data_IF_585065251513
#
_entry.id   IF_585065251513
#
_cell.length_a   1.000
_cell.length_b   1.000
_cell.length_c   1.000
_cell.angle_alpha   90.00
_cell.angle_beta   90.00
_cell.angle_gamma   90.00
#
_symmetry.space_group_name_H-M   'P 1'
#
loop_
_entity.id
_entity.type
_entity.pdbx_description
1 polymer ?
#
# COMPACT_ATOMS: atom_id res chain seq x y z
N UNK A 1 -10.39 -14.97 -15.71
CA UNK A 1 -10.42 -14.08 -15.03
C UNK A 1 -10.28 -12.79 -15.78
N UNK A 2 -11.63 -12.00 -15.25
CA UNK A 2 -11.71 -10.55 -15.77
C UNK A 2 -10.91 -9.51 -14.88
N UNK A 3 -10.69 -8.56 -15.73
CA UNK A 3 -9.96 -7.88 -15.13
C UNK A 3 -10.32 -5.96 -16.00
N UNK A 4 -10.78 -5.27 -14.66
CA UNK A 4 -11.21 -3.96 -15.19
C UNK A 4 -10.93 -2.71 -14.17
N UNK A 5 -9.97 -1.93 -15.53
CA UNK A 5 -9.90 -0.36 -15.01
C UNK A 5 -11.18 0.47 -14.85
N UNK A 6 -11.33 1.10 -13.56
CA UNK A 6 -12.42 2.51 -13.64
C UNK A 6 -11.38 3.59 -13.15
N UNK A 7 -11.85 4.60 -13.31
CA UNK A 7 -12.00 6.29 -12.95
C UNK A 7 -13.42 6.30 -11.55
N UNK A 8 -12.91 6.25 -10.57
CA UNK A 8 -14.02 6.16 -9.51
C UNK A 8 -14.28 8.26 -9.42
N UNK A 9 -15.03 8.57 -9.98
CA UNK A 9 -15.46 9.82 -9.12
C UNK A 9 -15.13 10.34 -7.76
N UNK A 10 -14.24 11.44 -7.92
CA UNK A 10 -14.61 11.82 -6.00
C UNK A 10 -14.15 13.51 -6.01
N UNK A 11 -14.65 14.06 -5.14
CA UNK A 11 -14.51 15.79 -4.88
C UNK A 11 -13.31 15.94 -4.31
N UNK A 12 -12.50 16.48 -4.22
CA UNK A 12 -10.87 16.55 -4.39
C UNK A 12 -10.66 17.17 -2.72
N UNK A 13 -10.45 16.65 -1.83
CA UNK A 13 -10.43 17.10 -0.61
C UNK A 13 -8.56 17.56 -0.33
N UNK A 14 -7.32 17.10 -1.45
CA UNK A 14 -6.20 17.73 -1.20
C UNK A 14 -6.13 18.58 -1.36
N UNK A 15 -5.40 19.12 -0.53
CA UNK A 15 -5.69 21.34 -0.41
C UNK A 15 -5.35 21.74 -1.53
N UNK A 16 -4.31 21.59 -2.49
CA UNK A 16 -4.15 22.06 -3.76
C UNK A 16 -5.35 22.37 -5.04
N UNK A 17 -5.97 20.92 -4.86
CA UNK A 17 -7.47 21.45 -5.53
C UNK A 17 -8.76 20.51 -4.82
N UNK A 18 -8.84 21.16 -3.73
CA UNK A 18 -9.97 21.11 -2.85
C UNK A 18 -11.27 21.62 -3.61
N UNK A 19 -12.43 20.89 -3.75
CA UNK A 19 -13.57 20.63 -4.18
C UNK A 19 -13.45 20.57 -5.95
N UNK A 20 -12.27 20.25 -6.55
CA UNK A 20 -12.31 19.75 -7.67
C UNK A 20 -13.33 18.52 -8.27
N UNK A 21 -13.78 17.80 -9.06
CA UNK A 21 -14.06 16.64 -9.35
C UNK A 21 -12.35 15.82 -10.36
N UNK A 22 -12.61 15.08 -9.63
CA UNK A 22 -11.72 14.11 -10.27
C UNK A 22 -11.71 12.73 -10.44
N UNK A 23 -10.67 12.12 -10.87
CA UNK A 23 -11.12 10.39 -11.13
C UNK A 23 -9.80 9.89 -10.64
N UNK A 24 -10.09 8.77 -9.46
CA UNK A 24 -9.27 8.29 -8.67
C UNK A 24 -9.53 6.76 -9.52
N UNK A 25 -8.51 6.09 -9.73
CA UNK A 25 -8.18 4.85 -10.85
C UNK A 25 -8.41 3.94 -9.77
N UNK A 26 -9.07 3.15 -10.25
CA UNK A 26 -9.64 1.76 -9.26
C UNK A 26 -9.56 0.52 -10.39
N UNK A 27 -8.68 -0.80 -10.28
CA UNK A 27 -8.54 -2.01 -10.82
C UNK A 27 -9.08 -2.70 -9.62
N UNK A 28 -10.15 -3.47 -10.71
CA UNK A 28 -10.83 -5.03 -10.21
C UNK A 28 -10.27 -6.10 -10.95
N UNK A 29 -10.05 -7.05 -10.13
CA UNK A 29 -10.00 -8.62 -10.98
C UNK A 29 -10.65 -9.85 -10.11
N UNK A 30 -11.34 -10.38 -10.82
CA UNK A 30 -12.03 -11.46 -10.20
C UNK A 30 -12.28 -12.88 -11.38
N UNK A 31 -12.62 -13.89 -10.86
CA UNK A 31 -12.99 -14.98 -11.73
C UNK A 31 -14.71 -14.98 -12.08
N UNK A 32 -14.82 -15.21 -13.31
CA UNK A 32 -16.48 -15.12 -13.74
C UNK A 32 -17.23 -16.11 -12.91
N UNK A 33 -16.62 -16.77 -12.44
CA UNK A 33 -17.32 -17.72 -11.85
C UNK A 33 -17.32 -17.42 -9.81
N UNK A 34 -17.01 -16.32 -10.31
CA UNK A 34 -17.06 -15.81 -8.73
C UNK A 34 -18.41 -14.83 -8.68
N UNK A 35 -18.27 -14.54 -10.13
CA UNK A 35 -19.65 -13.59 -9.95
C UNK A 35 -20.91 -14.01 -10.28
N UNK A 36 -21.01 -15.14 -10.57
CA UNK A 36 -21.86 -15.76 -11.50
C UNK A 36 -21.97 -17.00 -10.51
N UNK A 37 -21.76 -17.12 -9.10
CA UNK A 37 -22.14 -17.69 -7.98
C UNK A 37 -23.05 -17.74 -7.59
N UNK A 38 -24.11 -16.76 -7.57
CA UNK A 38 -25.32 -16.03 -7.00
C UNK A 38 -24.78 -15.53 -5.37
N UNK A 39 -25.23 -14.60 -5.32
CA UNK A 39 -25.07 -13.85 -3.29
C UNK A 39 -24.40 -13.01 -3.87
N UNK A 40 -23.69 -12.25 -2.65
CA UNK A 40 -22.79 -11.04 -2.73
C UNK A 40 -21.88 -11.66 -2.65
N UNK A 41 -20.64 -11.34 -3.46
CA UNK A 41 -19.20 -11.60 -3.41
C UNK A 41 -18.39 -11.47 -2.53
N UNK A 42 -17.19 -11.81 -1.39
CA UNK A 42 -16.36 -11.81 -0.71
C UNK A 42 -15.55 -10.45 -1.18
N UNK A 43 -15.67 -9.20 -0.96
CA UNK A 43 -14.60 -8.24 -1.52
C UNK A 43 -13.66 -7.79 -1.01
N UNK A 44 -12.33 -8.00 -1.44
CA UNK A 44 -10.97 -7.46 -0.88
C UNK A 44 -10.78 -6.06 -1.48
N UNK A 45 -10.24 -5.31 -0.62
CA UNK A 45 -9.91 -3.45 -0.94
C UNK A 45 -8.29 -3.70 -1.25
N UNK A 46 -7.84 -3.42 -1.89
CA UNK A 46 -6.54 -3.36 -1.79
C UNK A 46 -5.89 -1.86 -2.00
N UNK A 47 -4.96 -1.54 -0.82
CA UNK A 47 -4.54 -0.39 -0.17
C UNK A 47 -3.08 -0.60 -0.62
N UNK A 48 -1.85 0.16 -1.80
CA UNK A 48 -0.53 0.01 -1.74
C UNK A 48 -0.03 1.05 -0.63
N UNK A 49 1.21 0.92 -0.90
CA UNK A 49 2.06 1.79 0.02
C UNK A 49 2.83 2.41 -0.52
N UNK A 50 3.90 3.82 -0.33
CA UNK A 50 4.47 4.93 -0.61
C UNK A 50 5.19 4.81 -1.98
N UNK A 51 5.38 3.74 -2.23
CA UNK A 51 6.62 3.47 -3.75
C UNK A 51 5.87 2.75 -4.62
N UNK A 52 4.39 2.53 -5.11
CA UNK A 52 3.69 1.52 -5.59
C UNK A 52 3.14 2.19 -5.89
N UNK A 53 2.26 2.51 -7.17
CA UNK A 53 0.60 2.64 -7.13
C UNK A 53 -0.05 0.66 -7.26
N UNK A 54 -1.25 1.24 -7.06
CA UNK A 54 -1.87 -0.37 -7.09
C UNK A 54 -1.36 -0.99 -7.95
N UNK A 55 -1.23 -1.49 -9.23
CA UNK A 55 -1.26 -2.08 -10.40
C UNK A 55 0.17 -2.89 -10.31
N UNK A 56 1.47 -1.64 -9.72
CA UNK A 56 3.07 -2.58 -9.55
C UNK A 56 2.47 -3.09 -8.64
N UNK A 57 2.16 -2.73 -7.23
CA UNK A 57 2.37 -3.30 -5.67
C UNK A 57 1.16 -4.53 -5.52
N UNK A 58 0.41 -5.08 -6.27
CA UNK A 58 -0.84 -5.70 -6.24
C UNK A 58 -0.93 -6.53 -7.68
N UNK A 59 -0.38 -6.28 -8.70
CA UNK A 59 -0.74 -6.73 -10.03
C UNK A 59 -0.09 -6.74 -10.72
N UNK A 60 1.46 -7.15 -10.82
CA UNK A 60 2.64 -6.64 -11.39
C UNK A 60 2.69 -8.09 -12.68
N UNK A 61 2.46 -7.23 -13.89
CA UNK A 61 2.01 -8.36 -14.84
C UNK A 61 3.84 -9.08 -15.12
N UNK A 62 3.57 -9.84 -14.68
CA UNK A 62 5.14 -10.52 -14.34
C UNK A 62 5.13 -12.02 -13.92
N UNK A 63 4.81 -12.84 -14.60
CA UNK A 63 4.69 -14.48 -13.85
C UNK A 63 3.83 -14.71 -13.58
N UNK A 64 3.92 -14.75 -12.05
CA UNK A 64 2.81 -15.01 -11.06
C UNK A 64 2.82 -14.06 -9.57
N UNK A 65 3.42 -12.95 -10.01
CA UNK A 65 3.72 -12.04 -9.01
C UNK A 65 2.45 -10.80 -8.65
N UNK A 66 1.25 -11.43 -9.72
CA UNK A 66 0.03 -10.71 -9.07
C UNK A 66 -1.19 -11.68 -7.75
N UNK A 67 -0.90 -10.43 -6.59
CA UNK A 67 -1.23 -10.57 -5.59
C UNK A 67 -3.05 -10.46 -5.96
N UNK A 68 -3.55 -9.92 -6.42
CA UNK A 68 -4.82 -9.60 -7.33
C UNK A 68 -5.36 -10.68 -7.98
N UNK A 69 -4.23 -11.07 -8.51
CA UNK A 69 -4.99 -13.06 -9.50
C UNK A 69 -4.83 -14.11 -8.48
N UNK A 70 -4.20 -14.04 -7.18
CA UNK A 70 -3.75 -14.91 -6.32
C UNK A 70 -5.22 -15.06 -5.87
N UNK A 71 -5.68 -14.03 -4.95
CA UNK A 71 -6.76 -13.74 -4.40
C UNK A 71 -8.33 -13.91 -5.04
N UNK A 72 -8.24 -13.40 -6.39
CA UNK A 72 -9.41 -13.65 -7.20
C UNK A 72 -9.33 -15.25 -7.30
N UNK A 73 -8.61 -16.11 -7.84
CA UNK A 73 -8.12 -17.67 -7.73
C UNK A 73 -8.80 -18.09 -6.62
N UNK A 74 -8.46 -17.51 -5.13
CA UNK A 74 -8.69 -17.88 -4.16
C UNK A 74 -10.72 -17.61 -3.91
N UNK A 75 -11.26 -17.15 -4.56
CA UNK A 75 -12.76 -16.81 -5.05
C UNK A 75 -13.15 -15.56 -4.50
N UNK A 76 -11.91 -14.67 -4.31
CA UNK A 76 -12.17 -13.42 -3.93
C UNK A 76 -12.79 -12.45 -5.38
N UNK A 77 -13.27 -11.13 -4.91
CA UNK A 77 -13.91 -10.25 -5.94
C UNK A 77 -12.33 -8.66 -5.25
N UNK A 78 -11.57 -8.87 -6.08
CA UNK A 78 -10.70 -7.55 -5.72
C UNK A 78 -10.20 -6.45 -6.23
N UNK A 79 -10.52 -5.31 -5.62
CA UNK A 79 -10.22 -4.09 -6.08
C UNK A 79 -9.25 -3.50 -5.25
N UNK A 80 -8.28 -2.71 -6.22
CA UNK A 80 -6.86 -1.90 -6.14
C UNK A 80 -6.95 -0.64 -6.26
N UNK A 81 -7.64 0.17 -5.54
CA UNK A 81 -7.02 2.17 -5.44
C UNK A 81 -5.15 2.11 -5.84
N UNK A 82 -5.55 3.62 -6.42
CA UNK A 82 -4.41 4.34 -6.63
C UNK A 82 -4.77 6.07 -6.29
N UNK A 83 -4.15 5.67 -5.21
CA UNK A 83 -4.22 7.59 -4.62
C UNK A 83 -3.62 8.44 -5.58
N UNK A 84 -3.77 9.65 -4.95
CA UNK A 84 -3.54 10.95 -5.58
C UNK A 84 -2.48 11.06 -5.68
N UNK A 85 -1.70 11.24 -6.81
CA UNK A 85 0.27 11.25 -7.01
C UNK A 85 0.58 9.75 -7.38
N UNK A 86 -0.41 9.19 -7.77
CA UNK A 86 0.18 7.38 -8.08
C UNK A 86 -0.54 7.09 -9.11
N UNK A 87 0.08 6.29 -9.95
CA UNK A 87 -0.44 5.27 -11.79
C UNK A 87 -1.06 6.43 -11.97
N UNK A 88 -2.24 6.14 -12.63
CA UNK A 88 -3.09 6.85 -13.69
C UNK A 88 -3.85 7.53 -12.60
N UNK A 89 -4.23 7.89 -11.38
CA UNK A 89 -4.85 8.75 -10.95
C UNK A 89 -4.22 10.09 -10.46
N UNK A 90 -5.12 11.10 -10.21
CA UNK A 90 -4.31 12.89 -10.50
C UNK A 90 -2.84 12.73 -10.29
N UNK A 91 -2.21 13.67 -10.44
CA UNK A 91 -0.58 13.97 -9.80
C UNK A 91 -0.61 15.52 -10.03
N UNK A 92 -1.47 16.38 -9.75
CA UNK A 92 -1.22 17.94 -9.59
C UNK A 92 0.00 18.33 -9.35
N UNK A 93 0.78 19.44 -8.98
CA UNK A 93 1.47 20.12 -8.86
C UNK A 93 2.93 19.39 -9.19
N UNK A 94 2.73 18.01 -9.53
CA UNK A 94 3.92 17.18 -9.70
C UNK A 94 4.38 17.39 -11.02
N UNK A 95 4.22 17.64 -12.28
CA UNK A 95 5.10 17.60 -13.75
C UNK A 95 5.39 19.26 -13.46
N UNK A 96 5.89 19.82 -12.34
CA UNK A 96 6.72 21.04 -12.35
C UNK A 96 7.99 20.78 -11.40
N UNK A 97 9.32 20.79 -12.14
CA UNK A 97 10.00 19.96 -11.52
C UNK A 97 10.69 20.93 -9.94
N UNK A 98 10.20 22.19 -9.99
CA UNK A 98 10.50 23.07 -9.15
C UNK A 98 9.62 22.23 -7.62
N UNK A 99 8.31 21.54 -8.31
CA UNK A 99 7.86 21.02 -6.70
C UNK A 99 8.32 20.20 -6.32
N UNK A 100 9.56 19.68 -6.90
CA UNK A 100 10.18 18.38 -6.02
C UNK A 100 11.15 18.97 -4.58
N UNK A 101 10.42 18.12 -3.74
CA UNK A 101 11.01 19.17 -2.41
C UNK A 101 12.97 19.01 -2.43
N UNK A 102 13.22 19.84 -1.66
CA UNK A 102 14.95 20.54 -1.80
C UNK A 102 15.83 19.64 -1.89
N UNK A 103 15.57 18.61 -0.68
CA UNK A 103 15.94 17.91 -0.82
C UNK A 103 16.51 16.28 -1.80
N UNK A 104 15.71 16.41 -2.49
CA UNK A 104 15.82 15.47 -3.71
C UNK A 104 16.22 16.07 -5.52
N UNK A 105 15.92 17.38 -5.25
CA UNK A 105 16.34 18.31 -6.52
C UNK A 105 17.82 17.42 -6.86
N UNK A 106 18.73 17.68 -6.04
CA UNK A 106 20.14 16.72 -6.80
C UNK A 106 19.89 15.74 -7.58
N UNK A 107 19.18 15.04 -7.53
CA UNK A 107 18.67 13.75 -8.53
C UNK A 107 18.60 13.97 -9.92
N UNK A 108 17.88 15.34 -10.23
CA UNK A 108 17.20 16.08 -11.33
C UNK A 108 18.11 16.71 -12.04
N UNK A 109 19.20 17.53 -11.35
CA UNK A 109 20.10 18.42 -11.49
C UNK A 109 21.27 17.71 -12.61
N UNK A 110 21.70 18.14 -13.56
CA UNK A 110 21.10 19.42 -14.19
C UNK A 110 20.38 19.54 -15.04
N UNK A 111 19.81 18.20 -15.71
CA UNK A 111 19.23 17.87 -16.74
C UNK A 111 17.71 18.23 -16.85
N UNK A 112 16.90 18.29 -15.62
CA UNK A 112 15.90 18.70 -15.71
C UNK A 112 15.52 20.02 -14.98
N UNK A 113 16.27 20.40 -13.67
CA UNK A 113 16.27 21.73 -13.48
C UNK A 113 18.26 22.17 -13.01
N UNK A 114 18.07 22.93 -13.47
CA UNK A 114 19.45 23.86 -13.70
C UNK A 114 19.88 24.37 -12.51
N UNK A 115 19.46 24.70 -11.07
CA UNK A 115 19.98 25.04 -10.21
C UNK A 115 18.90 24.60 -9.27
N UNK A 116 19.01 24.56 -7.29
CA UNK A 116 18.09 24.88 -6.99
C UNK A 116 16.75 25.72 -7.00
N UNK A 117 15.94 25.20 -6.60
CA UNK A 117 14.65 26.12 -6.63
C UNK A 117 13.51 25.66 -5.63
N UNK A 118 13.02 27.12 -4.65
CA UNK A 118 12.01 26.83 -3.85
C UNK A 118 10.69 25.93 -4.81
N UNK A 119 9.93 25.78 -4.20
CA UNK A 119 8.86 24.79 -4.52
C UNK A 119 7.63 26.26 -5.08
N UNK A 120 6.93 25.82 -6.26
CA UNK A 120 6.18 27.03 -6.62
C UNK A 120 4.34 26.81 -5.63
N UNK A 121 4.79 25.73 -4.87
CA UNK A 121 3.83 25.62 -4.43
C UNK A 121 4.28 24.80 -3.07
N UNK A 122 4.78 25.97 -2.06
CA UNK A 122 5.15 26.15 -1.11
C UNK A 122 4.66 24.92 0.45
N UNK A 123 3.61 23.63 0.09
CA UNK A 123 2.86 23.22 0.92
C UNK A 123 3.21 21.24 0.34
N UNK A 124 2.98 20.56 1.71
CA UNK A 124 3.05 19.10 1.37
C UNK A 124 1.79 18.88 0.55
N UNK A 125 1.11 17.84 -0.23
CA UNK A 125 0.72 17.64 -1.37
C UNK A 125 -0.01 17.36 -0.48
N UNK A 126 -0.14 15.67 -0.07
CA UNK A 126 -1.65 14.98 0.60
C UNK A 126 -1.35 15.21 2.03
N UNK A 127 -2.89 14.61 2.52
CA UNK A 127 -2.42 14.62 4.01
C UNK A 127 -3.40 13.22 4.13
N UNK A 128 -3.32 12.48 5.58
CA UNK A 128 -3.46 10.83 5.96
C UNK A 128 -5.22 11.40 5.77
N UNK A 129 -6.09 12.72 6.20
CA UNK A 129 -7.43 12.68 6.04
C UNK A 129 -7.54 12.56 4.42
N UNK A 130 -7.06 13.31 3.22
CA UNK A 130 -7.21 13.18 2.43
C UNK A 130 -7.68 11.78 1.74
N UNK A 131 -6.58 11.31 1.83
CA UNK A 131 -6.37 9.63 1.57
C UNK A 131 -7.61 8.87 2.33
N UNK A 132 -7.71 8.52 2.98
CA UNK A 132 -8.83 8.15 3.88
C UNK A 132 -10.32 8.86 3.27
N UNK A 133 -10.38 10.17 2.64
CA UNK A 133 -11.18 9.89 1.88
C UNK A 133 -11.79 9.96 0.30
N UNK A 134 -10.41 9.78 -0.09
CA UNK A 134 -10.37 8.93 -1.24
C UNK A 134 -10.73 7.43 -1.01
N UNK A 135 -10.12 6.62 -0.08
CA UNK A 135 -10.52 5.59 -0.31
C UNK A 135 -11.95 5.38 0.12
N UNK A 136 -12.47 6.33 1.25
CA UNK A 136 -14.28 6.03 1.33
C UNK A 136 -14.91 6.55 -0.07
N UNK A 137 -14.29 7.01 -1.00
CA UNK A 137 -15.07 7.33 -1.61
C UNK A 137 -15.32 5.95 -2.54
N UNK A 138 -13.91 5.15 -2.64
CA UNK A 138 -13.51 4.09 -4.03
C UNK A 138 -14.50 2.70 -3.24
N UNK A 139 -14.14 2.62 -1.35
CA UNK A 139 -15.33 1.43 -0.97
C UNK A 139 -16.44 2.11 -1.12
N UNK A 140 -17.25 3.15 -1.25
CA UNK A 140 -18.76 3.84 -1.66
C UNK A 140 -19.08 2.66 -2.45
N UNK A 141 -18.24 3.58 -3.51
CA UNK A 141 -18.29 3.07 -4.72
C UNK A 141 -18.44 1.41 -4.96
N UNK A 142 -18.00 0.86 -4.60
CA UNK A 142 -17.38 -0.96 -5.06
C UNK A 142 -18.67 -1.67 -3.98
N UNK A 143 -18.86 -1.12 -2.92
CA UNK A 143 -20.02 -1.12 -1.90
C UNK A 143 -21.65 -1.25 -2.88
N UNK A 144 -21.52 0.00 -3.60
CA UNK A 144 -22.51 -0.19 -4.32
C UNK A 144 -23.16 -0.93 -5.38
N UNK A 145 -21.69 -1.18 -6.15
CA UNK A 145 -21.41 -2.13 -6.98
C UNK A 145 -21.76 -3.57 -7.20
N UNK A 146 -21.56 -3.99 -5.76
CA UNK A 146 -21.69 -5.07 -5.63
C UNK A 146 -22.89 -5.52 -4.81
N UNK A 147 -23.72 -4.26 -4.14
CA UNK A 147 -24.45 -4.43 -3.36
C UNK A 147 -24.11 -5.06 -1.50
N UNK A 148 -22.82 -5.44 -1.28
CA UNK A 148 -22.53 -5.42 0.10
C UNK A 148 -21.99 -4.59 0.86
N UNK A 149 -22.37 -4.90 2.34
CA UNK A 149 -22.53 -3.86 3.43
C UNK A 149 -20.98 -3.75 3.78
N UNK A 150 -20.05 -4.62 3.31
CA UNK A 150 -18.90 -4.59 4.12
C UNK A 150 -17.85 -4.97 3.05
N UNK A 151 -16.24 -5.02 3.44
CA UNK A 151 -15.22 -5.06 2.62
C UNK A 151 -14.49 -5.58 3.56
N UNK A 152 -13.08 -6.77 2.70
CA UNK A 152 -11.83 -6.72 3.55
C UNK A 152 -11.03 -5.61 3.10
N UNK A 153 -9.85 -5.60 3.79
CA UNK A 153 -8.83 -4.21 3.59
C UNK A 153 -7.96 -4.91 3.67
N UNK A 154 -6.41 -4.97 3.12
CA UNK A 154 -5.13 -5.43 2.66
C UNK A 154 -4.33 -4.51 2.39
N UNK A 155 -3.26 -3.67 3.31
CA UNK A 155 -2.42 -2.86 3.37
C UNK A 155 -0.93 -2.92 3.44
N UNK A 156 -0.32 -2.28 2.34
CA UNK A 156 1.00 -2.93 2.60
C UNK A 156 1.67 -1.69 2.87
N UNK A 157 2.54 -1.50 3.63
CA UNK A 157 3.67 -0.52 3.96
C UNK A 157 2.82 0.83 4.19
N UNK A 158 2.89 2.14 3.88
CA UNK A 158 1.65 3.38 4.42
C UNK A 158 0.64 2.94 3.95
N UNK A 159 0.46 1.92 3.07
CA UNK A 159 -0.98 1.46 2.94
C UNK A 159 -1.79 1.08 4.24
N UNK A 160 -0.64 0.32 5.47
CA UNK A 160 -1.44 0.05 6.30
C UNK A 160 -2.10 0.95 7.08
N UNK A 161 -1.28 2.82 7.85
CA UNK A 161 -2.22 3.30 8.35
C UNK A 161 -3.30 4.14 7.27
N UNK A 162 -3.34 4.27 6.21
CA UNK A 162 -4.35 3.97 5.07
C UNK A 162 -5.23 3.09 5.43
N UNK A 163 -5.42 2.01 5.08
CA UNK A 163 -6.33 0.97 5.32
C UNK A 163 -7.03 0.68 6.69
N UNK A 164 -6.04 0.78 7.75
CA UNK A 164 -6.11 0.89 9.88
C UNK A 164 -7.01 2.33 10.08
N UNK A 165 -6.48 3.49 9.37
CA UNK A 165 -7.21 4.49 9.44
C UNK A 165 -8.84 4.66 8.95
N UNK A 166 -9.03 4.01 8.12
CA UNK A 166 -10.21 4.01 7.39
C UNK A 166 -11.24 2.86 7.92
N UNK A 167 -10.59 1.83 8.70
CA UNK A 167 -11.20 0.96 9.37
C UNK A 167 -11.42 1.19 11.01
N UNK A 168 -10.57 2.31 11.24
CA UNK A 168 -10.98 2.92 12.24
C UNK A 168 -12.38 4.07 12.79
N UNK A 169 -11.98 4.63 11.07
CA UNK A 169 -13.26 5.83 11.06
C UNK A 169 -14.48 5.29 10.58
N UNK A 170 -14.45 4.01 10.20
CA UNK A 170 -15.46 3.49 9.63
C UNK A 170 -15.70 1.92 9.54
N UNK A 171 -16.03 1.46 11.44
CA UNK A 171 -15.44 0.12 11.57
C UNK A 171 -16.71 -0.87 11.18
N UNK A 172 -18.13 -0.14 10.87
CA UNK A 172 -19.27 -1.54 10.47
C UNK A 172 -18.76 -1.49 9.11
N UNK A 173 -18.31 -0.88 8.33
CA UNK A 173 -17.80 -1.09 6.92
C UNK A 173 -16.56 -2.02 6.38
N UNK A 174 -15.50 -2.63 7.35
CA UNK A 174 -14.81 -3.37 7.39
C UNK A 174 -15.02 -4.59 8.27
N UNK A 175 -15.11 -5.90 7.17
CA UNK A 175 -14.98 -7.47 7.25
C UNK A 175 -14.04 -7.52 8.61
N UNK A 176 -12.65 -7.62 7.79
CA UNK A 176 -11.46 -8.13 7.99
C UNK A 176 -10.58 -7.20 7.60
N UNK A 177 -8.97 -7.19 7.98
CA UNK A 177 -7.89 -6.06 7.95
C UNK A 177 -6.66 -6.90 7.69
N UNK A 178 -5.86 -6.82 6.96
CA UNK A 178 -4.46 -7.43 6.59
C UNK A 178 -3.47 -5.94 6.71
N UNK A 179 -2.83 -6.52 7.32
CA UNK A 179 -1.79 -5.14 7.29
C UNK A 179 -0.62 -5.77 7.37
N UNK A 180 0.29 -6.23 6.60
CA UNK A 180 1.69 -6.24 5.71
C UNK A 180 2.97 -5.15 6.12
N UNK A 181 4.27 -5.76 6.44
CA UNK A 181 5.05 -4.54 6.53
C UNK A 181 4.67 -3.17 6.96
N UNK A 182 3.61 -3.11 7.76
CA UNK A 182 3.17 -1.70 8.40
C UNK A 182 4.27 -0.44 8.30
N UNK A 183 3.85 0.36 7.65
CA UNK A 183 4.97 1.67 8.40
C UNK A 183 4.52 2.26 9.63
N UNK A 184 5.13 2.26 10.74
CA UNK A 184 4.98 2.67 11.96
C UNK A 184 4.88 3.92 12.39
N UNK A 185 6.40 4.87 11.64
CA UNK A 185 6.79 5.90 11.41
C UNK A 185 6.20 7.30 11.45
N UNK A 186 4.53 6.82 10.94
CA UNK A 186 3.36 7.20 10.67
C UNK A 186 2.68 7.27 12.25
N UNK A 187 3.00 7.24 12.90
CA UNK A 187 2.31 6.78 14.18
C UNK A 187 2.69 8.33 15.33
N UNK A 188 1.03 8.93 15.00
CA UNK A 188 1.30 10.39 15.48
C UNK A 188 0.40 10.41 16.61
N UNK A 189 0.17 10.84 17.69
CA UNK A 189 -0.49 11.07 18.96
C UNK A 189 -1.14 12.64 18.47
N UNK A 190 -0.02 13.06 18.08
CA UNK A 190 -0.69 14.71 17.74
C UNK A 190 -2.50 14.78 16.95
N UNK A 191 -2.81 16.12 17.12
CA UNK A 191 -3.83 16.69 16.28
C UNK A 191 -2.85 16.67 14.75
N UNK A 192 -4.25 17.12 13.74
CA UNK A 192 -3.77 16.88 12.18
C UNK A 192 -2.72 18.26 12.43
N UNK A 193 -1.56 18.58 12.26
CA UNK A 193 -0.71 20.15 11.73
C UNK A 193 -2.10 20.94 11.25
N UNK A 194 -1.40 22.29 10.93
CA UNK A 194 -2.23 23.53 10.59
C UNK A 194 -2.08 22.75 9.23
N UNK A 195 -3.03 22.73 8.27
CA UNK A 195 -3.34 22.39 6.78
C UNK A 195 -3.65 23.62 5.84
N UNK A 196 -2.68 23.64 4.75
CA UNK A 196 -2.21 23.04 4.55
C UNK A 196 -0.43 22.86 5.03
N UNK A 197 0.22 21.83 5.68
CA UNK A 197 1.60 22.15 6.09
C UNK A 197 2.28 22.09 5.26
N UNK A 198 3.68 23.26 5.65
CA UNK A 198 4.55 24.19 4.97
C UNK A 198 5.58 22.73 4.42
N UNK A 199 6.10 22.85 2.81
CA UNK A 199 7.04 21.55 2.51
C UNK A 199 6.57 22.25 0.65
N UNK A 200 7.18 20.85 0.30
CA UNK A 200 6.95 20.58 -1.30
C UNK A 200 5.84 19.79 -1.18
N UNK A 201 5.30 19.78 -2.56
CA UNK A 201 4.15 18.80 -3.40
C UNK A 201 4.74 17.50 -3.74
N UNK A 202 6.15 16.97 -3.94
CA UNK A 202 6.51 15.94 -3.84
C UNK A 202 8.23 15.48 -3.63
N UNK A 203 8.35 14.43 -3.50
CA UNK A 203 9.55 13.19 -3.32
C UNK A 203 10.25 12.62 -4.37
N UNK A 204 11.55 12.62 -4.50
CA UNK A 204 11.80 11.30 -5.79
C UNK A 204 12.25 10.13 -5.21
N UNK A 205 12.52 9.26 -5.84
CA UNK A 205 13.49 7.74 -5.65
C UNK A 205 13.95 7.33 -6.48
N UNK A 206 15.19 7.36 -6.77
CA UNK A 206 16.00 6.69 -7.80
C UNK A 206 15.81 5.15 -7.92
N UNK A 207 15.78 4.60 -8.95
CA UNK A 207 15.90 2.92 -9.25
C UNK A 207 16.83 2.35 -8.61
N UNK A 208 18.28 2.82 -7.91
CA UNK A 208 18.84 2.32 -7.12
C UNK A 208 19.03 2.41 -5.38
N UNK A 209 18.05 3.64 -5.14
CA UNK A 209 17.48 3.89 -3.68
C UNK A 209 16.44 2.94 -3.94
N UNK A 210 15.34 2.68 -4.69
CA UNK A 210 14.01 2.05 -3.93
C UNK A 210 14.45 0.13 -4.43
N UNK A 211 15.65 0.03 -5.68
CA UNK A 211 15.57 -1.56 -5.90
C UNK A 211 16.86 -2.09 -5.51
N UNK A 212 17.92 -1.19 -4.36
CA UNK A 212 19.07 -1.38 -4.06
C UNK A 212 19.01 -1.50 -2.54
N UNK A 213 18.91 -0.17 -2.24
CA UNK A 213 18.98 0.34 -0.74
C UNK A 213 17.85 -0.07 0.12
N UNK A 214 16.42 -0.22 -0.40
CA UNK A 214 15.45 -0.49 -0.29
C UNK A 214 15.07 -2.24 0.32
N UNK A 215 15.32 -2.92 -1.22
CA UNK A 215 15.07 -4.33 -1.21
C UNK A 215 16.25 -4.97 -1.15
N UNK A 216 17.01 -4.70 -2.17
CA UNK A 216 18.30 -5.99 -2.18
C UNK A 216 19.15 -5.95 -1.20
N UNK A 217 19.46 -4.89 -0.45
CA UNK A 217 20.07 -4.70 0.58
C UNK A 217 19.61 -5.82 1.94
N UNK A 218 18.09 -6.22 1.81
CA UNK A 218 17.78 -6.61 2.40
C UNK A 218 17.34 -8.36 2.18
N UNK A 219 17.76 -8.59 1.11
CA UNK A 219 17.84 -9.94 0.60
C UNK A 219 18.82 -10.89 1.16
N UNK A 220 18.70 -11.38 2.17
CA UNK A 220 19.58 -12.43 3.02
C UNK A 220 19.82 -13.90 3.43
N UNK A 221 19.06 -14.31 2.66
CA UNK A 221 18.58 -15.71 2.27
C UNK A 221 18.76 -16.07 1.21
N UNK A 222 19.50 -17.22 1.04
CA UNK A 222 19.43 -18.42 -0.68
C UNK A 222 17.83 -18.43 -0.99
N UNK A 223 17.65 -17.87 -2.02
CA UNK A 223 16.30 -17.80 -2.69
C UNK A 223 15.37 -17.09 -2.06
N UNK A 224 15.42 -16.07 -1.32
CA UNK A 224 14.61 -15.35 -0.96
C UNK A 224 13.71 -14.63 -2.05
N UNK A 225 15.03 -14.43 -3.04
CA UNK A 225 14.47 -13.73 -4.71
C UNK A 225 14.59 -14.86 -5.00
N UNK A 226 13.21 -15.44 -5.21
CA UNK A 226 13.33 -16.31 -6.42
C UNK A 226 14.20 -16.28 -7.72
N UNK A 227 13.34 -14.95 -8.20
CA UNK A 227 13.60 -14.25 -9.47
C UNK A 227 14.11 -12.73 -9.69
N UNK A 228 15.46 -12.84 -9.51
CA UNK A 228 16.09 -11.25 -9.35
C UNK A 228 15.74 -10.48 -10.96
N UNK A 229 15.13 -10.98 -11.72
CA UNK A 229 14.20 -9.78 -12.99
C UNK A 229 13.03 -9.07 -12.70
N UNK A 230 12.38 -9.84 -11.10
CA UNK A 230 11.11 -9.08 -11.02
C UNK A 230 10.94 -7.85 -10.11
N UNK A 231 12.66 -7.35 -9.75
CA UNK A 231 12.99 -6.14 -9.90
C UNK A 231 12.87 -4.87 -10.94
N UNK A 232 13.77 -5.66 -12.13
CA UNK A 232 13.84 -4.77 -13.10
C UNK A 232 12.17 -4.83 -13.87
N UNK A 233 11.62 -5.94 -13.65
CA UNK A 233 9.98 -5.88 -13.97
C UNK A 233 9.28 -4.98 -13.09
N UNK A 234 9.34 -4.78 -11.92
CA UNK A 234 8.94 -3.63 -10.94
C UNK A 234 8.84 -2.15 -11.83
N UNK A 235 10.47 -1.89 -11.76
CA UNK A 235 10.69 -0.69 -12.14
C UNK A 235 10.26 -0.15 -13.54
N UNK A 236 9.76 -1.18 -14.46
CA UNK A 236 9.75 -0.90 -15.64
C UNK A 236 8.37 -0.41 -15.99
N UNK A 237 7.45 -1.40 -14.77
CA UNK A 237 6.19 -1.01 -15.02
C UNK A 237 5.89 0.50 -14.14
N UNK A 238 6.84 0.82 -13.05
CA UNK A 238 6.83 1.95 -12.59
C UNK A 238 6.94 3.46 -13.42
N UNK A 239 7.96 3.08 -14.48
CA UNK A 239 8.05 3.97 -15.49
C UNK A 239 6.76 3.78 -16.66
N UNK A 240 6.57 3.07 -16.79
CA UNK A 240 5.45 2.91 -17.75
C UNK A 240 3.83 3.71 -17.61
N UNK A 241 3.44 3.96 -15.89
CA UNK A 241 2.84 4.33 -15.59
C UNK A 241 3.10 6.19 -14.94
N UNK A 242 4.33 6.80 -15.28
CA UNK A 242 4.36 8.11 -14.87
C UNK A 242 5.63 8.34 -16.28
N UNK A 243 5.43 8.57 -17.35
CA UNK A 243 6.17 9.35 -18.38
C UNK A 243 6.51 10.58 -17.93
N UNK A 244 6.62 11.17 -17.35
CA UNK A 244 6.86 12.57 -16.93
C UNK A 244 8.38 11.82 -15.99
N UNK A 245 7.97 11.51 -14.99
CA UNK A 245 9.23 10.73 -14.09
C UNK A 245 10.07 9.54 -14.68
N UNK A 246 9.75 9.11 -15.97
CA UNK A 246 10.74 8.32 -16.98
C UNK A 246 11.56 8.84 -17.36
N UNK A 247 11.16 10.12 -17.68
CA UNK A 247 12.37 11.52 -18.45
C UNK A 247 13.18 11.82 -17.40
N UNK A 248 12.86 12.24 -16.21
CA UNK A 248 13.52 12.70 -15.23
C UNK A 248 14.97 12.38 -14.84
N UNK A 249 14.67 10.87 -14.34
CA UNK A 249 15.66 10.18 -14.11
C UNK A 249 17.39 10.63 -15.06
N UNK A 250 18.44 10.00 -14.13
CA UNK A 250 19.53 9.80 -15.00
C UNK A 250 20.03 9.34 -15.37
N UNK A 251 20.30 8.62 -16.65
CA UNK A 251 20.96 7.96 -17.43
C UNK A 251 20.13 7.19 -18.31
N UNK A 252 18.69 7.46 -18.38
CA UNK A 252 17.65 7.40 -19.53
C UNK A 252 17.08 6.27 -18.24
N UNK A 253 17.42 6.32 -16.75
CA UNK A 253 16.67 4.95 -15.90
C UNK A 253 15.03 5.62 -15.49
N UNK A 254 15.00 6.75 -15.56
CA UNK A 254 13.74 7.44 -15.20
C UNK A 254 14.20 7.71 -13.36
N UNK A 255 12.52 8.13 -12.72
CA UNK A 255 12.97 8.21 -11.56
C UNK A 255 11.14 8.31 -11.09
N UNK A 256 11.40 7.67 -10.02
CA UNK A 256 9.98 7.17 -8.91
C UNK A 256 9.30 8.73 -8.61
N UNK A 257 8.52 9.21 -8.62
CA UNK A 257 8.10 10.41 -7.99
C UNK A 257 6.46 10.28 -7.10
N UNK A 258 6.52 10.49 -6.41
CA UNK A 258 5.64 10.60 -4.78
C UNK A 258 5.15 11.67 -4.06
N UNK A 259 4.01 11.73 -3.91
CA UNK A 259 3.10 12.76 -2.94
C UNK A 259 4.21 13.14 -1.88
N UNK A 260 4.33 14.30 -1.52
CA UNK A 260 4.61 14.63 -0.07
C UNK A 260 3.82 14.35 1.06
N UNK A 261 3.62 14.27 2.04
CA UNK A 261 2.47 13.86 2.90
C UNK A 261 2.13 14.18 4.04
N UNK A 262 1.20 14.80 4.77
CA UNK A 262 0.61 15.17 5.65
C UNK A 262 0.14 14.14 6.93
N UNK A 263 1.17 13.16 7.88
CA UNK A 263 0.97 12.33 8.37
C UNK A 263 0.28 12.70 10.05
N UNK A 264 -1.17 12.01 10.22
CA UNK A 264 -1.62 12.07 11.26
C UNK A 264 -2.66 11.53 11.73
N UNK A 265 -2.61 11.11 13.08
CA UNK A 265 -3.89 9.98 13.57
C UNK A 265 -4.01 8.45 13.23
N UNK A 266 -2.74 7.93 13.51
CA UNK A 266 -2.35 6.27 12.71
C UNK A 266 -2.28 6.09 13.89
N UNK A 267 -1.22 6.07 15.16
CA UNK A 267 -1.32 5.79 16.34
C UNK A 267 -2.66 6.11 17.17
N UNK A 268 -2.91 7.02 17.57
CA UNK A 268 -4.40 7.66 18.09
C UNK A 268 -5.45 6.74 17.42
N UNK A 269 -5.64 6.43 16.48
CA UNK A 269 -6.95 5.66 15.82
C UNK A 269 -6.83 4.50 15.86
N UNK A 270 -5.55 3.42 16.26
CA UNK A 270 -5.36 2.00 16.10
C UNK A 270 -6.41 1.48 17.35
N UNK A 271 -6.69 1.94 18.69
CA UNK A 271 -7.35 1.57 19.36
C UNK A 271 -8.88 1.70 18.86
N UNK A 272 -9.30 1.79 17.77
CA UNK A 272 -10.69 2.65 17.49
C UNK A 272 -10.87 1.27 16.29
N UNK A 273 -9.78 0.82 16.04
CA UNK A 273 -10.06 -0.20 15.10
C UNK A 273 -10.46 -1.78 15.64
N UNK A 274 -11.94 -1.97 15.35
CA UNK A 274 -12.69 -3.41 15.62
C UNK A 274 -13.04 -4.35 14.72
N UNK A 275 -12.00 -3.81 13.39
CA UNK A 275 -12.02 -5.52 12.53
C UNK A 275 -11.44 -6.58 12.98
N UNK A 276 -11.70 -7.64 12.68
CA UNK A 276 -10.47 -8.86 12.88
C UNK A 276 -9.29 -8.74 12.10
N UNK A 277 -7.73 -8.68 12.74
CA UNK A 277 -6.91 -7.74 11.61
C UNK A 277 -5.83 -9.21 11.96
N UNK A 278 -4.80 -9.50 11.01
CA UNK A 278 -3.87 -9.79 10.30
C UNK A 278 -2.99 -8.86 10.28
N UNK A 279 -1.67 -9.19 10.93
CA UNK A 279 -0.38 -8.18 10.77
C UNK A 279 0.50 -9.16 10.48
N UNK A 280 1.52 -9.52 9.10
CA UNK A 280 2.20 -9.87 8.60
C UNK A 280 3.63 -9.09 8.53
N UNK A 281 4.92 -9.63 9.07
CA UNK A 281 5.98 -8.61 8.45
C UNK A 281 7.05 -9.80 8.98
N UNK A 282 7.80 -9.50 7.34
CA UNK A 282 9.06 -9.98 7.10
C UNK A 282 10.22 -9.90 8.43
N UNK A 283 10.97 -10.53 8.24
CA UNK A 283 12.47 -11.07 9.50
C UNK A 283 13.33 -9.59 9.39
N UNK A 284 13.38 -9.31 7.69
CA UNK A 284 14.52 -7.84 7.85
C UNK A 284 13.83 -6.87 7.49
N UNK A 285 12.39 -6.86 7.77
CA UNK A 285 11.42 -5.66 7.52
C UNK A 285 12.57 -4.64 8.66
N UNK A 286 13.15 -3.65 7.92
CA UNK A 286 14.51 -2.71 8.70
C UNK A 286 13.58 -2.16 9.76
N UNK A 287 12.07 -1.92 10.45
CA UNK A 287 11.35 -0.98 10.84
C UNK A 287 10.92 -1.91 12.46
N UNK A 288 11.78 -1.93 13.63
CA UNK A 288 11.28 -2.64 14.52
C UNK A 288 9.93 -2.06 15.12
N UNK A 289 9.88 -0.56 14.59
CA UNK A 289 9.01 0.03 15.84
C UNK A 289 7.81 -0.20 15.08
N UNK A 290 7.26 -1.17 14.46
CA UNK A 290 6.27 -1.89 13.68
C UNK A 290 5.61 -2.76 14.42
N UNK A 291 6.09 -3.16 15.81
CA UNK A 291 5.35 -4.00 16.66
C UNK A 291 4.60 -3.17 17.74
N UNK A 292 5.15 -2.22 17.78
CA UNK A 292 4.20 -0.80 18.15
C UNK A 292 2.44 -0.87 17.68
N UNK A 293 2.72 -0.78 16.58
CA UNK A 293 1.67 -0.83 15.81
C UNK A 293 0.75 -2.24 15.98
N UNK A 294 1.24 -3.42 16.13
CA UNK A 294 0.15 -4.13 16.62
C UNK A 294 -0.13 -4.41 18.33
N UNK A 295 0.71 -4.05 19.28
CA UNK A 295 0.61 -3.99 20.50
C UNK A 295 -0.61 -2.42 20.28
N UNK A 296 -1.06 -1.74 19.73
CA UNK A 296 -1.50 -0.56 20.08
C UNK A 296 -3.00 -1.25 19.17
N UNK A 297 -3.56 -2.45 18.54
CA UNK A 297 -4.50 -2.80 18.28
C UNK A 297 -5.33 -3.55 19.79
N UNK A 298 -6.65 -2.59 20.03
CA UNK A 298 -7.30 -3.24 20.74
C UNK A 298 -8.06 -4.07 20.83
N UNK A 299 -8.40 -4.55 18.97
CA UNK A 299 -9.30 -6.05 18.52
C UNK A 299 -8.58 -7.16 18.95
N UNK A 300 -9.06 -7.91 19.79
CA UNK A 300 -9.43 -9.66 20.63
C UNK A 300 -8.70 -10.30 19.59
N UNK A 301 -9.66 -10.61 18.25
CA UNK A 301 -9.52 -11.04 17.30
C UNK A 301 -8.13 -10.42 16.47
N UNK A 302 -6.63 -10.82 17.05
CA UNK A 302 -5.88 -9.80 16.22
C UNK A 302 -4.27 -11.46 15.74
N UNK A 303 -4.45 -11.37 14.96
CA UNK A 303 -3.28 -12.70 14.80
C UNK A 303 -1.98 -11.83 14.55
N UNK A 304 -0.96 -11.81 14.93
CA UNK A 304 0.63 -11.40 14.37
C UNK A 304 1.65 -12.59 14.00
N UNK A 305 2.13 -12.65 12.62
CA UNK A 305 3.13 -13.43 12.25
C UNK A 305 4.37 -12.66 11.49
N UNK A 306 5.63 -13.09 12.10
CA UNK A 306 6.78 -12.62 11.45
C UNK A 306 7.24 -13.89 10.53
N UNK A 307 7.46 -13.71 9.20
CA UNK A 307 7.58 -14.31 8.68
C UNK A 307 9.65 -14.47 8.19
N UNK A 308 10.09 -15.77 8.25
CA UNK A 308 11.14 -15.43 8.50
C UNK A 308 11.94 -15.70 6.48
N UNK A 309 12.80 -14.93 6.45
CA UNK A 309 13.60 -14.92 5.35
C UNK A 309 13.06 -13.91 4.38
N UNK A 310 12.13 -12.39 4.58
CA UNK A 310 11.63 -11.85 3.92
C UNK A 310 11.98 -10.69 4.50
N UNK A 311 11.68 -9.76 3.20
CA UNK A 311 11.99 -8.18 3.87
C UNK A 311 10.71 -7.19 3.77
N UNK A 312 11.03 -6.16 3.37
CA UNK A 312 9.54 -5.14 3.28
C UNK A 312 9.12 -5.20 2.09
N UNK A 313 9.17 -6.34 0.62
CA UNK A 313 8.70 -6.33 -0.40
C UNK A 313 8.64 -7.90 -0.62
N UNK A 314 7.71 -8.70 0.91
CA UNK A 314 7.19 -9.63 1.06
C UNK A 314 6.35 -10.55 -0.47
N UNK A 315 5.60 -9.92 -0.83
CA UNK A 315 4.76 -9.95 -1.96
C UNK A 315 5.74 -9.88 -3.72
N UNK A 316 7.31 -9.57 -3.63
CA UNK A 316 7.77 -9.97 -4.69
C UNK A 316 9.27 -10.80 -4.32
N UNK A 317 9.00 -11.33 -3.36
CA UNK A 317 9.85 -12.16 -2.67
C UNK A 317 9.10 -13.51 -2.68
N UNK A 318 9.96 -14.91 -2.37
CA UNK A 318 10.10 -16.06 -2.46
C UNK A 318 8.49 -16.14 -0.59
N UNK A 319 8.34 -14.98 0.19
CA UNK A 319 7.55 -15.29 1.38
C UNK A 319 6.09 -14.95 0.78
N UNK A 320 6.06 -14.28 -0.62
CA UNK A 320 4.67 -13.77 -1.18
C UNK A 320 3.61 -15.29 -1.56
N UNK A 321 4.59 -16.62 -1.41
CA UNK A 321 3.58 -17.85 -1.35
C UNK A 321 2.90 -18.04 -0.07
N UNK A 322 3.86 -17.85 0.97
CA UNK A 322 3.17 -17.29 2.30
C UNK A 322 2.02 -16.32 2.33
N UNK A 323 2.59 -15.11 2.11
CA UNK A 323 1.51 -14.10 2.58
C UNK A 323 0.40 -13.72 1.69
N UNK A 324 0.38 -14.73 0.15
CA UNK A 324 -1.29 -14.97 -0.34
C UNK A 324 -2.16 -15.95 0.08
N UNK A 325 -1.34 -17.10 0.74
CA UNK A 325 -2.12 -18.05 1.35
C UNK A 325 -2.72 -17.32 2.84
N UNK A 326 -1.87 -16.89 3.63
CA UNK A 326 -2.23 -15.76 4.85
C UNK A 326 -3.27 -15.10 4.91
N UNK A 327 -3.50 -14.40 3.50
CA UNK A 327 -4.27 -13.44 3.84
C UNK A 327 -5.63 -14.24 3.03
N UNK A 328 -5.39 -15.44 1.94
CA UNK A 328 -6.80 -15.62 1.82
C UNK A 328 -7.08 -16.41 2.64
N UNK A 329 -6.56 -16.88 3.62
CA UNK A 329 -7.08 -17.80 4.67
C UNK A 329 -7.81 -16.99 5.52
N UNK A 330 -7.06 -16.24 6.39
CA UNK A 330 -7.48 -14.90 6.66
C UNK A 330 -9.12 -14.37 6.63
N UNK A 331 -9.03 -13.79 5.32
CA UNK A 331 -10.04 -13.45 4.85
C UNK A 331 -10.98 -13.83 4.57
N UNK A 332 -11.24 -15.70 4.14
CA UNK A 332 -11.68 -16.79 4.70
C UNK A 332 -12.77 -16.97 6.43
N UNK A 333 -11.71 -17.09 7.17
CA UNK A 333 -11.62 -17.88 8.07
C UNK A 333 -11.30 -17.25 9.07
N UNK A 334 -10.80 -15.67 9.36
CA UNK A 334 -10.33 -14.97 10.21
C UNK A 334 -9.02 -16.15 11.12
N UNK A 335 -8.47 -16.96 10.78
CA UNK A 335 -7.82 -17.99 11.05
C UNK A 335 -6.06 -18.06 9.71
N UNK A 336 -5.14 -18.64 9.82
CA UNK A 336 -4.36 -18.45 9.44
C UNK A 336 -3.80 -19.83 10.00
N UNK A 337 -4.30 -21.19 9.00
CA UNK A 337 -3.01 -23.04 9.64
C UNK A 337 -3.92 -23.15 10.83
N UNK A 338 -4.85 -22.67 11.19
CA UNK A 338 -5.74 -22.86 12.94
C UNK A 338 -5.42 -21.94 13.72
N UNK A 339 -4.28 -20.99 13.70
CA UNK A 339 -4.23 -19.93 14.58
C UNK A 339 -4.82 -18.85 14.21
N UNK A 340 -6.05 -18.15 14.92
CA UNK A 340 -6.89 -16.83 14.77
C UNK A 340 -6.25 -15.89 15.71
N UNK A 341 -5.60 -15.88 17.04
CA UNK A 341 -4.84 -14.78 17.84
C UNK A 341 -3.66 -15.21 18.00
N UNK A 342 -3.04 -14.24 18.68
CA UNK A 342 -1.85 -14.16 18.96
C UNK A 342 -0.41 -14.25 18.29
N UNK A 343 0.81 -14.54 18.70
CA UNK A 343 1.77 -14.07 18.16
C UNK A 343 2.80 -15.35 17.74
N UNK A 344 3.38 -15.35 16.64
CA UNK A 344 3.70 -16.69 15.66
C UNK A 344 4.53 -16.00 14.57
N UNK A 345 5.64 -17.42 14.47
CA UNK A 345 6.74 -17.28 13.59
C UNK A 345 6.44 -18.16 12.24
N UNK A 346 6.57 -17.66 11.33
CA UNK A 346 6.51 -18.58 10.05
C UNK A 346 8.12 -19.27 9.41
N UNK A 347 8.30 -20.16 9.67
CA UNK A 347 9.59 -20.32 8.71
C UNK A 347 9.47 -19.95 7.30
N UNK A 348 10.44 -19.96 6.50
CA UNK A 348 10.72 -19.37 5.03
C UNK A 348 9.74 -20.62 4.00
N UNK A 349 9.40 -22.02 4.35
CA UNK A 349 8.16 -22.84 4.08
C UNK A 349 7.20 -22.66 4.46
N UNK A 350 6.88 -21.58 5.53
CA UNK A 350 5.17 -20.85 5.24
C UNK A 350 4.54 -22.41 6.70
N UNK A 351 5.47 -22.83 7.19
CA UNK A 351 4.46 -23.04 8.54
C UNK A 351 5.17 -22.57 10.03
N UNK A 352 3.49 -22.19 10.16
CA UNK A 352 3.81 -21.73 11.41
C UNK A 352 3.69 -22.14 13.27
N UNK A 353 4.32 -21.88 13.79
CA UNK A 353 4.69 -21.95 15.25
C UNK A 353 4.31 -20.74 16.03
N UNK A 354 3.92 -21.20 17.61
CA UNK A 354 4.13 -20.17 18.18
C UNK A 354 4.70 -19.83 19.00
N UNK A 355 4.84 -18.30 19.13
CA UNK A 355 6.45 -17.50 20.18
C UNK A 355 6.17 -18.13 21.00
N UNK A 356 6.92 -18.25 21.88
CA UNK A 356 7.04 -17.76 23.35
C UNK A 356 6.79 -16.57 23.38
N UNK A 357 6.31 -16.25 24.58
CA UNK A 357 5.72 -14.74 25.03
C UNK A 357 7.05 -14.17 25.35
N UNK A 358 7.63 -13.56 24.51
CA UNK A 358 9.09 -12.59 25.31
C UNK A 358 8.02 -11.89 26.42
N UNK A 359 8.86 -12.65 27.66
CA UNK A 359 8.43 -11.70 28.34
C UNK A 359 9.28 -10.04 29.00
#
# INVERSE_FOLDING_TARGET
MITTDRFVTHISTVPATRGQTVGLFLREKVLESTLAAGGAPHVVFMVHGGFAPSTVAYDLNYRDYSFMAALARAGFDVFALSHTGYGPSPRPLMDDPCNVDREFQPQIMPHVLKDPAPPRYPYKLVSSQSEWDELATAVRYVKALRKVDKVSLVGWSTGAPRAGGFAALHPDEVDKLVLYGPAAFFASDEPPPQMPEPGAPMILQSKEFLLHRRWQDHVRCEGQLEDPEVCNAMWSALMALDEVGARWGPNGEGIMRAPSRMNFGWRRNLALIRAPTLVVLGEFDNYAKRLEAWRGLSVEHRLFIKLACASHFIQFERGRHFLYHATASWLKTGAVDGAARGEFAADERGSIEARAAAL
#
